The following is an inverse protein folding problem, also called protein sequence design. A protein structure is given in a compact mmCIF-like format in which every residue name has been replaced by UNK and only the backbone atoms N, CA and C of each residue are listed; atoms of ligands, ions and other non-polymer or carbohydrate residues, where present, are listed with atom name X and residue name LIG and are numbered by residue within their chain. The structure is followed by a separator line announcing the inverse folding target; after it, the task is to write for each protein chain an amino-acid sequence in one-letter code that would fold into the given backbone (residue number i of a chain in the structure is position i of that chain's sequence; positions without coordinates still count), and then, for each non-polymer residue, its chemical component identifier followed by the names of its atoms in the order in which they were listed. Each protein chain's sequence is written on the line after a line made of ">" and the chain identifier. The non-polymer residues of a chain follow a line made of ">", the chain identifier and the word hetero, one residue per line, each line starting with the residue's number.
data_IF_475452699698
#
_entry.id   IF_475452699698
#
_cell.length_a   1.000
_cell.length_b   1.000
_cell.length_c   1.000
_cell.angle_alpha   90.00
_cell.angle_beta   90.00
_cell.angle_gamma   90.00
#
_symmetry.space_group_name_H-M   'P 1'
#
loop_
_entity.id
_entity.type
_entity.pdbx_description
1 polymer ?
#
# COMPACT_ATOMS: atom_id res chain seq x y z
N UNK A 1 5.33 22.79 35.45
CA UNK A 1 5.36 21.24 34.98
C UNK A 1 5.05 21.22 33.60
N UNK A 2 3.95 22.14 33.12
CA UNK A 2 3.47 21.96 31.85
C UNK A 2 4.49 22.18 30.83
N UNK A 3 5.45 23.48 31.28
CA UNK A 3 5.67 23.79 29.98
C UNK A 3 6.97 22.74 29.53
N UNK A 4 7.77 22.26 30.29
CA UNK A 4 8.72 21.06 29.97
C UNK A 4 8.31 19.83 29.29
N UNK A 5 7.07 19.96 29.69
CA UNK A 5 6.45 18.02 28.58
C UNK A 5 5.88 19.04 27.27
N UNK A 6 5.36 20.11 27.10
CA UNK A 6 5.31 20.72 25.64
C UNK A 6 6.48 20.74 24.82
N UNK A 7 7.61 21.34 25.20
CA UNK A 7 8.51 21.74 24.84
C UNK A 7 9.47 20.14 24.55
N UNK A 8 9.10 18.91 25.47
CA UNK A 8 9.47 17.37 25.42
C UNK A 8 8.39 17.01 24.14
N UNK A 9 7.33 17.03 24.26
CA UNK A 9 6.50 16.81 23.08
C UNK A 9 6.92 17.04 21.98
N UNK A 10 7.02 18.33 21.90
CA UNK A 10 7.37 19.05 20.28
C UNK A 10 8.51 18.46 19.92
N UNK A 11 10.13 18.12 20.74
CA UNK A 11 11.08 18.15 20.38
C UNK A 11 10.66 16.22 19.90
N UNK A 12 9.91 15.76 20.73
CA UNK A 12 10.09 13.88 20.46
C UNK A 12 8.64 14.14 18.60
N UNK A 13 7.98 14.89 18.94
CA UNK A 13 7.40 14.75 17.50
C UNK A 13 7.85 14.96 16.38
N UNK A 14 9.03 16.20 16.28
CA UNK A 14 10.17 16.81 15.11
C UNK A 14 11.01 15.60 14.98
N UNK A 15 11.39 14.90 15.81
CA UNK A 15 12.13 13.63 15.90
C UNK A 15 11.66 12.40 15.33
N UNK A 16 10.43 12.30 15.60
CA UNK A 16 9.50 11.52 15.04
C UNK A 16 8.94 11.52 13.45
N UNK A 17 8.66 13.00 13.27
CA UNK A 17 8.65 13.13 12.18
C UNK A 17 9.40 13.01 10.71
N UNK A 18 10.68 13.44 11.34
CA UNK A 18 11.78 13.59 10.50
C UNK A 18 12.54 12.00 10.10
N UNK A 19 12.43 11.21 11.21
CA UNK A 19 12.07 9.75 11.16
C UNK A 19 11.55 9.30 10.00
N UNK A 20 10.20 9.49 10.14
CA UNK A 20 9.21 8.75 9.28
C UNK A 20 9.47 9.92 7.88
N UNK A 21 10.20 10.76 7.17
CA UNK A 21 10.27 11.11 6.22
C UNK A 21 11.51 10.74 5.51
N UNK A 22 12.70 10.33 6.72
CA UNK A 22 13.70 9.75 6.27
C UNK A 22 13.32 7.83 5.87
N UNK A 23 12.31 7.50 6.45
CA UNK A 23 12.21 6.44 6.56
C UNK A 23 11.01 6.40 5.24
N UNK A 24 10.22 7.07 4.89
CA UNK A 24 9.65 7.36 3.67
C UNK A 24 10.39 7.59 2.28
N UNK A 25 11.48 8.36 2.61
CA UNK A 25 12.31 8.51 1.34
C UNK A 25 13.60 7.31 1.78
N UNK A 26 13.63 6.05 2.17
CA UNK A 26 14.14 4.71 2.34
C UNK A 26 13.87 3.66 2.11
N UNK A 27 12.43 3.85 2.39
CA UNK A 27 11.31 2.95 2.42
C UNK A 27 10.45 3.56 1.86
N UNK A 28 11.52 3.74 0.26
CA UNK A 28 10.64 3.47 -1.05
C UNK A 28 10.76 1.89 -1.38
N UNK A 29 9.82 0.95 -0.72
CA UNK A 29 10.03 -0.63 -0.83
C UNK A 29 10.26 -0.34 -2.38
N UNK A 30 11.42 -1.31 -2.84
CA UNK A 30 10.99 -1.70 -4.60
C UNK A 30 9.55 -2.27 -4.63
N UNK A 31 8.58 -1.72 -5.10
CA UNK A 31 7.25 -2.05 -4.84
C UNK A 31 6.42 -0.36 -4.75
N UNK A 32 7.05 0.07 -4.95
CA UNK A 32 6.53 1.74 -4.48
C UNK A 32 5.23 1.91 -5.70
N UNK A 33 5.49 1.52 -7.07
CA UNK A 33 4.20 1.69 -8.01
C UNK A 33 3.03 -0.01 -7.70
N UNK A 34 1.64 0.55 -6.92
CA UNK A 34 0.52 -0.13 -6.64
C UNK A 34 -0.50 0.44 -7.53
N UNK A 35 -0.66 -1.37 -7.98
CA UNK A 35 -1.87 -1.08 -9.12
C UNK A 35 -3.07 -1.63 -8.83
N UNK A 36 -4.14 -1.06 -9.14
CA UNK A 36 -5.62 -1.16 -8.47
C UNK A 36 -5.70 -2.62 -9.28
N UNK A 37 -6.35 -3.81 -8.98
CA UNK A 37 -6.90 -5.16 -9.25
C UNK A 37 -7.98 -5.61 -9.01
N UNK A 38 -8.97 -6.01 -9.80
CA UNK A 38 -10.33 -6.68 -9.86
C UNK A 38 -10.11 -8.21 -8.94
N UNK A 39 -10.20 -9.01 -8.56
CA UNK A 39 -10.34 -10.02 -8.68
C UNK A 39 -11.44 -10.87 -9.51
N UNK A 40 -10.95 -11.71 -9.96
CA UNK A 40 -11.87 -12.84 -11.22
C UNK A 40 -12.34 -14.08 -10.37
N UNK A 41 -11.70 -14.56 -8.97
CA UNK A 41 -12.37 -15.69 -8.83
C UNK A 41 -11.11 -15.42 -7.43
N UNK A 42 -11.95 -16.76 -6.55
CA UNK A 42 -11.55 -16.08 -4.94
C UNK A 42 -10.10 -16.66 -4.70
N UNK A 43 -9.44 -15.90 -3.86
CA UNK A 43 -8.00 -15.99 -3.61
C UNK A 43 -7.92 -16.10 -2.10
N UNK A 44 -7.10 -16.98 -1.86
CA UNK A 44 -6.54 -17.45 -0.44
C UNK A 44 -5.29 -16.34 0.08
N UNK A 45 -5.72 -16.10 1.33
CA UNK A 45 -4.52 -15.30 2.25
C UNK A 45 -3.20 -15.64 1.50
N UNK A 46 -2.26 -15.03 1.06
CA UNK A 46 -0.84 -15.38 0.53
C UNK A 46 0.23 -13.97 0.99
N UNK A 47 1.40 -14.61 1.15
CA UNK A 47 2.61 -13.43 1.41
C UNK A 47 3.55 -12.79 0.36
N UNK A 48 3.03 -11.31 0.08
CA UNK A 48 3.92 -10.73 -1.26
C UNK A 48 5.22 -10.55 -0.97
N UNK A 49 5.45 -10.11 -1.95
CA UNK A 49 7.11 -9.71 -1.93
C UNK A 49 7.77 -8.73 -1.12
N UNK A 50 7.33 -8.08 -0.42
CA UNK A 50 6.99 -6.92 0.55
C UNK A 50 6.61 -7.56 1.88
N UNK A 51 6.82 -8.93 2.49
CA UNK A 51 6.72 -9.60 3.12
C UNK A 51 5.52 -9.57 3.74
N UNK A 52 4.45 -8.89 3.51
CA UNK A 52 3.12 -8.63 3.85
C UNK A 52 2.57 -9.68 3.58
N UNK A 53 1.61 -10.14 4.58
CA UNK A 53 0.16 -10.59 4.12
C UNK A 53 -1.41 -10.14 3.60
N UNK A 54 -1.68 -10.46 2.66
CA UNK A 54 -3.16 -10.18 1.56
C UNK A 54 -4.12 -11.10 1.59
N UNK A 55 -5.06 -10.63 1.89
CA UNK A 55 -6.11 -11.69 1.26
C UNK A 55 -7.01 -12.49 2.72
N UNK A 56 -7.95 -13.15 2.78
CA UNK A 56 -8.22 -13.73 1.29
C UNK A 56 -9.65 -12.92 0.75
N UNK A 57 -9.00 -12.85 -0.49
CA UNK A 57 -10.28 -12.38 -1.04
C UNK A 57 -11.04 -12.94 -2.11
N UNK A 58 -12.21 -12.21 -2.36
CA UNK A 58 -13.57 -12.96 -2.84
C UNK A 58 -13.05 -12.61 -3.90
N UNK A 59 -14.37 -13.09 -5.33
CA UNK A 59 -14.66 -12.89 -6.41
C UNK A 59 -15.41 -11.40 -6.65
N UNK A 60 -14.57 -10.71 -7.45
CA UNK A 60 -15.42 -9.04 -7.92
C UNK A 60 -14.39 -8.32 -6.88
N UNK A 61 -13.56 -8.65 -5.98
CA UNK A 61 -12.75 -7.69 -4.82
C UNK A 61 -11.64 -6.92 -5.71
N UNK A 62 -11.97 -5.68 -5.08
CA UNK A 62 -11.46 -4.30 -5.85
C UNK A 62 -9.81 -3.94 -4.76
N UNK A 63 -8.72 -4.34 -5.17
CA UNK A 63 -7.84 -4.33 -3.82
C UNK A 63 -6.81 -3.71 -5.04
N UNK A 64 -5.31 -2.93 -3.81
CA UNK A 64 -4.39 -2.05 -3.98
C UNK A 64 -3.77 -3.01 -3.73
N UNK A 65 -2.71 -3.69 -5.16
CA UNK A 65 -1.54 -4.44 -4.61
C UNK A 65 -0.69 -4.15 -5.14
N UNK A 66 0.77 -4.29 -4.84
CA UNK A 66 2.50 -4.34 -5.58
C UNK A 66 2.05 -4.48 -6.40
N UNK A 67 2.93 -3.37 -7.72
CA UNK A 67 2.96 -4.07 -9.27
C UNK A 67 2.70 -5.21 -9.51
N UNK A 68 4.07 -5.55 -8.95
CA UNK A 68 4.77 -7.19 -8.81
C UNK A 68 3.82 -8.17 -8.51
N UNK A 69 3.20 -8.11 -7.54
CA UNK A 69 1.76 -8.89 -6.98
C UNK A 69 0.48 -9.21 -7.67
N UNK A 70 0.54 -7.65 -7.92
CA UNK A 70 -0.83 -7.16 -9.48
C UNK A 70 -0.37 -8.05 -10.32
N UNK A 71 0.84 -7.91 -11.03
CA UNK A 71 1.15 -8.69 -12.08
C UNK A 71 0.91 -9.82 -12.28
N UNK A 72 1.52 -10.59 -11.25
CA UNK A 72 1.50 -12.44 -11.14
C UNK A 72 -0.11 -13.12 -11.07
N UNK A 73 -0.91 -12.12 -10.57
CA UNK A 73 -2.25 -12.22 -9.99
C UNK A 73 -3.11 -12.40 -11.90
N UNK A 74 -2.59 -11.45 -12.27
CA UNK A 74 -2.94 -11.05 -13.85
C UNK A 74 -2.65 -11.90 -14.80
N UNK A 75 -1.09 -12.52 -14.76
CA UNK A 75 -0.73 -13.81 -15.29
C UNK A 75 -1.24 -14.78 -15.01
N UNK A 76 -1.74 -15.09 -14.14
CA UNK A 76 -2.75 -16.26 -13.25
C UNK A 76 -4.01 -15.93 -14.05
N UNK A 77 -4.23 -15.01 -14.40
CA UNK A 77 -6.20 -14.92 -14.90
C UNK A 77 -6.86 -15.26 -13.46
N UNK A 78 -6.31 -14.86 -12.35
CA UNK A 78 -6.93 -14.64 -11.19
C UNK A 78 -7.52 -13.02 -10.97
N UNK A 79 -7.01 -12.27 -11.59
CA UNK A 79 -7.55 -10.78 -11.16
C UNK A 79 -7.29 -10.06 -12.85
N UNK A 80 -7.57 -8.82 -12.46
CA UNK A 80 -7.55 -8.07 -14.14
C UNK A 80 -7.15 -6.25 -13.42
N UNK A 81 -6.17 -6.13 -14.04
CA UNK A 81 -5.73 -4.87 -14.05
C UNK A 81 -6.59 -3.70 -14.70
N UNK A 82 -7.40 -2.32 -13.37
CA UNK A 82 -8.21 -1.77 -13.14
C UNK A 82 -7.42 -0.31 -13.57
N UNK A 83 -7.34 0.57 -14.65
CA UNK A 83 -6.76 1.83 -14.62
C UNK A 83 -7.67 2.75 -14.25
N UNK A 84 -7.94 3.16 -12.82
CA UNK A 84 -8.62 4.39 -12.64
C UNK A 84 -8.83 5.49 -13.52
N UNK A 85 -9.79 5.41 -14.38
CA UNK A 85 -9.92 6.33 -15.48
C UNK A 85 -10.30 7.74 -14.51
N UNK A 86 -9.36 8.98 -14.79
CA UNK A 86 -10.34 10.50 -14.71
C UNK A 86 -11.39 10.04 -15.28
N UNK A 87 -12.67 10.22 -14.68
CA UNK A 87 -13.73 10.67 -15.56
C UNK A 87 -13.68 12.06 -16.37
N UNK A 88 -13.67 12.03 -16.93
CA UNK A 88 -14.05 13.39 -18.26
C UNK A 88 -15.13 13.86 -17.80
N UNK A 89 -14.72 14.95 -17.29
CA UNK A 89 -15.64 16.45 -16.91
C UNK A 89 -16.33 16.60 -17.84
N UNK A 90 -17.71 16.01 -18.65
CA UNK A 90 -18.03 16.86 -19.74
C UNK A 90 -19.01 18.41 -19.52
#
# INVERSE_FOLDING_TARGET
>A
MHELERELFDKIVAIVREFQERRSTLLKEPGEEKKVVAMLDSVPAFVGLDTKTYGPFAKSDVVTLPAENAKFLVDKGLAEEMKLGNKQTV
#
